data_IF_422064032982
#
_entry.id   IF_422064032982
#
_cell.length_a   1.000
_cell.length_b   1.000
_cell.length_c   1.000
_cell.angle_alpha   90.00
_cell.angle_beta   90.00
_cell.angle_gamma   90.00
#
_symmetry.space_group_name_H-M   'P 1'
#
loop_
_entity.id
_entity.type
_entity.pdbx_description
1 polymer ?
#
# COMPACT_ATOMS: atom_id res chain seq x y z
N UNK A 1 15.15 27.78 42.75
CA UNK A 1 15.02 28.92 41.16
C UNK A 1 14.42 28.38 40.41
N UNK A 2 13.82 29.90 39.36
CA UNK A 2 13.03 29.91 38.36
C UNK A 2 13.92 29.33 37.09
N UNK A 3 13.45 28.51 36.09
CA UNK A 3 14.17 28.41 34.72
C UNK A 3 13.07 28.53 33.87
N UNK A 4 13.43 29.65 32.41
CA UNK A 4 11.99 30.23 31.78
C UNK A 4 12.04 29.61 30.74
N UNK A 5 10.45 29.82 30.53
CA UNK A 5 10.13 29.54 29.00
C UNK A 5 10.83 29.53 27.95
N UNK A 6 11.50 28.80 26.86
CA UNK A 6 11.85 29.03 25.61
C UNK A 6 10.96 28.27 24.57
N UNK A 7 9.76 29.10 23.80
CA UNK A 7 9.10 28.97 23.45
C UNK A 7 9.75 29.06 21.56
N UNK A 8 9.94 28.03 20.72
CA UNK A 8 10.76 28.34 19.85
C UNK A 8 9.61 28.32 18.89
N UNK A 9 9.26 29.68 18.17
CA UNK A 9 8.45 30.14 17.19
C UNK A 9 9.30 30.10 15.81
N UNK A 10 9.27 28.54 14.49
CA UNK A 10 10.31 29.32 13.55
C UNK A 10 9.11 30.10 12.90
N UNK A 11 9.22 30.84 11.65
CA UNK A 11 8.37 31.32 10.67
C UNK A 11 8.53 30.90 9.54
N UNK A 12 8.09 31.12 8.63
CA UNK A 12 7.40 30.68 7.37
C UNK A 12 8.19 31.00 6.34
N UNK A 13 8.81 29.99 5.27
CA UNK A 13 9.27 30.34 4.32
C UNK A 13 8.40 29.40 2.87
N UNK A 14 7.48 29.39 2.51
CA UNK A 14 6.46 28.90 1.38
C UNK A 14 7.18 29.04 -0.11
N UNK A 15 6.72 28.37 -0.48
CA UNK A 15 6.67 28.43 -2.54
C UNK A 15 6.38 26.88 -3.14
N UNK A 16 5.28 26.28 -3.15
CA UNK A 16 4.30 26.22 -3.74
C UNK A 16 3.09 25.86 -3.89
N UNK A 17 2.24 26.95 -4.78
CA UNK A 17 1.03 27.44 -4.86
C UNK A 17 0.37 26.93 -6.12
N UNK A 18 -0.31 25.93 -5.08
CA UNK A 18 -1.26 25.22 -5.88
C UNK A 18 -2.02 24.38 -5.51
N UNK A 19 -2.50 23.96 -4.32
CA UNK A 19 -3.82 23.09 -3.50
C UNK A 19 -4.08 23.13 -2.12
N UNK A 20 -3.70 24.34 -1.45
CA UNK A 20 -3.87 24.23 -0.28
C UNK A 20 -5.14 25.13 -0.08
N UNK A 21 -6.06 24.16 -0.42
CA UNK A 21 -8.02 24.76 0.38
C UNK A 21 -7.63 25.37 1.52
N UNK A 22 -8.82 26.04 1.93
CA UNK A 22 -9.22 26.55 2.63
C UNK A 22 -8.88 27.20 4.16
N UNK A 23 -7.76 27.19 5.03
CA UNK A 23 -7.48 26.72 6.33
C UNK A 23 -8.71 26.93 7.18
N UNK A 24 -10.08 26.99 6.86
CA UNK A 24 -10.89 26.47 7.92
C UNK A 24 -11.81 25.21 7.79
N UNK A 25 -10.90 24.34 6.75
CA UNK A 25 -11.68 22.66 6.19
C UNK A 25 -10.25 22.23 6.54
N UNK A 26 -9.12 22.68 7.11
CA UNK A 26 -7.73 21.80 7.52
C UNK A 26 -8.57 20.75 8.74
N UNK A 27 -8.81 21.47 9.54
CA UNK A 27 -9.81 20.29 10.81
C UNK A 27 -10.16 18.91 10.14
N UNK A 28 -10.99 19.05 8.71
CA UNK A 28 -11.93 17.79 8.62
C UNK A 28 -11.15 17.26 7.25
N UNK A 29 -10.14 17.94 6.51
CA UNK A 29 -9.00 17.29 5.80
C UNK A 29 -8.12 16.53 6.40
N UNK A 30 -7.62 16.85 7.62
CA UNK A 30 -6.69 16.33 8.49
C UNK A 30 -7.36 14.83 9.17
N UNK A 31 -8.52 14.72 9.69
CA UNK A 31 -9.19 13.78 9.87
C UNK A 31 -9.64 12.58 8.70
N UNK A 32 -10.13 13.41 7.58
CA UNK A 32 -10.49 12.63 6.37
C UNK A 32 -8.96 12.11 6.30
N UNK A 33 -7.96 12.80 6.12
CA UNK A 33 -6.55 12.07 5.34
C UNK A 33 -5.71 11.02 6.56
N UNK A 34 -6.21 11.31 7.53
CA UNK A 34 -5.42 10.10 8.86
C UNK A 34 -6.79 9.12 8.41
N UNK A 35 -7.58 8.91 8.16
CA UNK A 35 -8.61 7.72 8.69
C UNK A 35 -8.48 7.01 7.02
N UNK A 36 -8.44 7.64 6.19
CA UNK A 36 -7.83 6.71 4.83
C UNK A 36 -6.31 6.05 4.81
N UNK A 37 -5.32 7.17 5.25
CA UNK A 37 -4.22 6.37 5.16
C UNK A 37 -4.33 4.98 6.24
N UNK A 38 -5.09 5.23 7.13
CA UNK A 38 -5.35 3.83 8.27
C UNK A 38 -5.92 2.87 7.99
N UNK A 39 -6.95 3.05 7.23
CA UNK A 39 -7.38 2.20 6.15
C UNK A 39 -6.25 1.61 4.87
N UNK A 40 -5.39 1.99 4.38
CA UNK A 40 -4.55 1.83 3.24
C UNK A 40 -3.56 0.48 3.78
N UNK A 41 -3.06 1.44 4.89
CA UNK A 41 -1.96 0.80 6.13
C UNK A 41 -2.44 -0.52 6.46
N UNK A 42 -4.12 -0.74 7.17
CA UNK A 42 -4.57 -2.07 7.36
C UNK A 42 -4.68 -2.85 6.52
N UNK A 43 -5.04 -2.70 5.08
CA UNK A 43 -5.03 -3.69 3.96
C UNK A 43 -4.03 -3.51 3.65
N UNK A 44 -2.51 -2.75 3.86
CA UNK A 44 -1.51 -3.24 2.98
C UNK A 44 -0.49 -4.02 4.08
N UNK A 45 -0.80 -3.87 5.66
CA UNK A 45 -0.51 -4.85 6.30
C UNK A 45 -0.74 -6.42 6.23
N UNK A 46 -2.62 -6.63 6.00
CA UNK A 46 -2.77 -7.87 5.50
C UNK A 46 -2.06 -8.35 4.44
N UNK A 47 -1.74 -7.88 3.43
CA UNK A 47 -1.26 -8.46 2.04
C UNK A 47 0.08 -8.93 2.34
N UNK A 48 0.93 -7.91 3.23
CA UNK A 48 2.39 -7.99 3.26
C UNK A 48 2.48 -9.43 4.15
N UNK A 49 1.39 -9.38 5.14
CA UNK A 49 1.85 -10.62 6.00
C UNK A 49 1.44 -11.99 5.65
N UNK A 50 0.36 -12.02 4.42
CA UNK A 50 -0.27 -13.20 3.65
C UNK A 50 1.07 -13.12 2.83
N UNK A 51 1.35 -12.78 2.10
CA UNK A 51 2.82 -12.35 1.01
C UNK A 51 3.90 -13.30 1.43
N UNK A 52 4.34 -12.79 3.02
CA UNK A 52 5.31 -12.64 3.56
C UNK A 52 5.32 -14.41 4.34
N UNK A 53 4.02 -14.96 4.46
CA UNK A 53 3.99 -16.46 5.06
C UNK A 53 3.50 -17.27 3.54
N UNK A 54 3.08 -16.83 2.55
CA UNK A 54 2.60 -17.77 1.42
C UNK A 54 3.80 -17.57 0.08
N UNK A 55 4.64 -16.71 -0.28
CA UNK A 55 4.92 -16.44 -1.32
C UNK A 55 5.22 -17.30 -2.23
N UNK A 56 5.85 -18.80 -1.97
CA UNK A 56 5.78 -19.81 -2.09
C UNK A 56 4.56 -20.07 -3.39
N UNK A 57 3.47 -20.39 -2.49
CA UNK A 57 2.36 -20.82 -3.19
C UNK A 57 1.75 -19.73 -3.93
N UNK A 58 1.67 -18.61 -3.26
CA UNK A 58 1.23 -17.63 -4.77
C UNK A 58 2.28 -17.48 -5.70
N UNK A 59 2.90 -17.63 -5.72
CA UNK A 59 4.11 -17.75 -7.03
C UNK A 59 3.66 -19.50 -8.17
N UNK A 60 3.81 -20.09 -7.34
CA UNK A 60 2.90 -21.28 -7.73
C UNK A 60 1.51 -20.88 -8.56
N UNK A 61 0.61 -21.05 -7.54
CA UNK A 61 -0.69 -19.93 -8.12
C UNK A 61 -0.62 -18.99 -9.42
N UNK A 62 0.49 -18.27 -9.57
CA UNK A 62 0.46 -17.52 -10.59
C UNK A 62 0.92 -18.29 -11.81
N UNK A 63 1.95 -18.99 -11.42
CA UNK A 63 2.39 -19.89 -12.78
C UNK A 63 1.08 -21.01 -13.38
N UNK A 64 0.42 -21.35 -12.84
CA UNK A 64 -0.56 -22.56 -12.82
C UNK A 64 -1.92 -21.73 -13.57
N UNK A 65 -1.89 -20.40 -13.75
CA UNK A 65 -2.89 -19.53 -13.59
C UNK A 65 -3.80 -19.50 -12.73
N UNK A 66 -3.60 -19.29 -11.46
CA UNK A 66 -5.05 -19.63 -10.07
C UNK A 66 -4.79 -20.16 -9.00
N UNK A 67 -5.21 -19.84 -8.20
CA UNK A 67 -5.24 -20.70 -7.24
C UNK A 67 -5.58 -20.14 -5.77
N UNK A 68 -6.20 -20.82 -4.37
CA UNK A 68 -6.11 -20.03 -3.58
C UNK A 68 -5.53 -18.71 -2.69
N UNK A 69 -4.35 -19.35 -2.59
CA UNK A 69 -3.20 -18.40 -2.02
C UNK A 69 -3.25 -16.86 -2.45
N UNK A 70 -3.31 -17.11 -4.34
CA UNK A 70 -3.29 -15.75 -5.14
C UNK A 70 -4.54 -15.40 -4.86
N UNK A 71 -5.26 -16.06 -5.12
CA UNK A 71 -7.43 -15.37 -4.72
C UNK A 71 -7.57 -14.81 -3.61
N UNK A 72 -6.81 -15.27 -2.53
CA UNK A 72 -6.52 -14.73 -1.03
C UNK A 72 -5.81 -13.23 -0.91
N UNK A 73 -4.65 -13.45 -1.80
CA UNK A 73 -3.87 -12.48 -1.87
C UNK A 73 -4.75 -11.16 -2.97
N UNK A 74 -5.32 -11.28 -3.66
CA UNK A 74 -6.78 -10.99 -4.67
C UNK A 74 -7.40 -10.41 -3.52
N UNK A 75 -8.77 -10.66 -2.89
CA UNK A 75 -9.18 -10.87 -1.68
C UNK A 75 -9.02 -9.53 -0.55
N UNK A 76 -7.17 -10.12 0.22
CA UNK A 76 -7.16 -8.71 0.99
C UNK A 76 -6.72 -7.44 -0.10
N UNK A 77 -6.25 -7.23 -0.86
CA UNK A 77 -5.97 -6.44 -1.99
C UNK A 77 -7.24 -5.39 -2.49
N UNK A 78 -8.49 -6.65 -2.16
CA UNK A 78 -9.47 -5.77 -2.97
C UNK A 78 -9.41 -5.67 -4.53
N UNK A 79 -8.48 -6.56 -4.82
CA UNK A 79 -8.87 -6.75 -6.27
C UNK A 79 -9.94 -7.10 -7.06
N UNK A 80 -10.74 -5.81 -7.82
CA UNK A 80 -12.00 -6.21 -8.33
C UNK A 80 -11.82 -7.80 -9.37
N UNK A 81 -12.59 -8.22 -9.68
CA UNK A 81 -13.02 -9.99 -9.79
C UNK A 81 -12.29 -9.45 -11.45
N UNK A 82 -13.24 -8.22 -12.01
CA UNK A 82 -13.09 -8.28 -13.71
C UNK A 82 -11.67 -7.71 -13.80
N UNK A 83 -10.70 -7.05 -12.93
CA UNK A 83 -9.22 -7.10 -13.25
C UNK A 83 -8.25 -7.83 -12.99
N UNK A 84 -9.10 -9.09 -11.97
CA UNK A 84 -7.95 -10.83 -11.49
C UNK A 84 -7.49 -10.98 -12.99
N UNK A 85 -8.25 -11.26 -13.94
CA UNK A 85 -7.60 -11.99 -14.66
C UNK A 85 -6.46 -11.30 -15.69
N UNK A 86 -6.60 -9.71 -15.71
CA UNK A 86 -5.91 -9.04 -16.11
C UNK A 86 -4.39 -8.54 -15.33
N UNK A 87 -4.07 -8.56 -13.96
CA UNK A 87 -3.19 -8.45 -13.05
C UNK A 87 -2.58 -10.12 -12.96
N UNK A 88 -3.33 -11.28 -13.04
CA UNK A 88 -2.33 -12.52 -13.10
C UNK A 88 -2.08 -12.21 -14.48
N UNK A 89 -2.53 -12.02 -15.51
CA UNK A 89 -1.11 -11.85 -16.96
C UNK A 89 0.06 -11.19 -16.34
N UNK A 90 -0.16 -10.02 -15.67
CA UNK A 90 0.72 -9.10 -15.22
C UNK A 90 1.95 -10.00 -14.59
N UNK A 91 1.50 -10.08 -13.27
CA UNK A 91 2.14 -10.90 -12.44
C UNK A 91 3.31 -12.31 -13.39
N UNK A 92 2.38 -12.87 -14.45
CA UNK A 92 2.82 -14.15 -14.86
C UNK A 92 3.73 -13.65 -15.97
N UNK A 93 3.77 -12.01 -16.69
CA UNK A 93 5.36 -11.50 -17.08
C UNK A 93 6.22 -11.42 -16.51
N UNK A 94 5.97 -11.16 -15.48
CA UNK A 94 7.01 -10.18 -14.33
C UNK A 94 6.97 -11.55 -13.23
N UNK A 95 6.73 -12.65 -13.24
CA UNK A 95 7.32 -13.88 -12.28
C UNK A 95 8.86 -13.44 -11.80
N UNK A 96 9.29 -13.60 -12.85
CA UNK A 96 11.01 -13.60 -12.50
C UNK A 96 11.59 -12.76 -11.35
N UNK A 97 10.62 -11.35 -10.84
CA UNK A 97 11.08 -10.89 -10.07
C UNK A 97 10.62 -10.40 -8.67
N UNK A 98 9.11 -11.86 -8.98
CA UNK A 98 9.11 -12.25 -7.49
C UNK A 98 9.52 -13.91 -6.80
N UNK A 99 10.06 -14.33 -7.83
CA UNK A 99 10.99 -15.74 -7.80
C UNK A 99 11.88 -16.08 -6.37
N UNK A 100 12.90 -14.69 -6.03
CA UNK A 100 13.68 -14.64 -5.32
C UNK A 100 13.25 -14.69 -4.02
N UNK A 101 13.66 -15.49 -2.77
CA UNK A 101 12.78 -15.78 -1.59
C UNK A 101 14.03 -14.27 -0.77
N UNK A 102 13.59 -12.91 -1.03
CA UNK A 102 14.00 -11.59 -0.95
C UNK A 102 12.84 -10.84 -0.31
N UNK A 103 13.12 -10.36 1.02
CA UNK A 103 12.46 -8.82 1.31
C UNK A 103 12.21 -8.17 0.21
N UNK A 104 12.73 -7.81 -0.54
CA UNK A 104 12.37 -7.34 -2.08
C UNK A 104 11.42 -7.69 -2.83
N UNK A 105 11.53 -8.83 -3.23
CA UNK A 105 10.80 -9.69 -3.97
C UNK A 105 9.33 -9.42 -3.20
N UNK A 106 9.46 -9.92 -2.50
CA UNK A 106 8.11 -10.13 -1.49
C UNK A 106 7.47 -8.62 -1.38
N UNK A 107 8.25 -7.62 -1.33
CA UNK A 107 7.97 -6.02 -1.17
C UNK A 107 6.96 -5.58 -2.45
N UNK A 108 7.91 -6.29 -3.76
CA UNK A 108 7.42 -6.05 -4.68
C UNK A 108 6.01 -6.49 -5.22
N UNK A 109 5.62 -7.72 -5.33
CA UNK A 109 4.36 -8.79 -5.05
C UNK A 109 3.11 -7.62 -4.18
N UNK A 110 3.92 -7.35 -2.80
CA UNK A 110 2.71 -6.67 -2.48
C UNK A 110 2.41 -5.71 -3.09
N UNK A 111 3.21 -4.40 -3.70
CA UNK A 111 3.05 -3.48 -4.44
C UNK A 111 2.13 -3.74 -5.79
N UNK A 112 2.67 -4.36 -6.26
CA UNK A 112 1.67 -4.97 -7.37
C UNK A 112 0.31 -5.63 -7.54
N UNK A 113 -0.27 -6.11 -6.11
CA UNK A 113 -1.24 -5.73 -5.69
C UNK A 113 -1.74 -5.15 -5.05
N UNK A 114 -1.42 -4.17 -4.30
CA UNK A 114 -2.05 -3.05 -3.82
C UNK A 114 -2.43 -1.61 -4.87
N UNK A 115 -1.28 -1.33 -6.17
CA UNK A 115 -1.58 -0.93 -6.76
C UNK A 115 -3.15 -1.52 -7.75
N UNK A 116 -2.85 -2.28 -7.66
CA UNK A 116 -4.39 -2.70 -8.49
C UNK A 116 -5.49 -3.23 -7.76
N UNK A 117 -5.67 -2.94 -6.38
CA UNK A 117 -6.39 -2.84 -5.64
C UNK A 117 -6.83 -2.01 -4.74
N UNK A 118 -8.25 -1.43 -4.68
CA UNK A 118 -8.67 -0.69 -4.74
C UNK A 118 -10.48 -0.71 -3.72
#
# INVERSE_FOLDING_TARGET
>A
MRIILTVAVLALGGCDMGHLGNPLMWPGMAVGSAVENSTYNARRKKVSDHVNAHQFEILTDIGVGGGPALDKAFDLARVHKTNRPQLLRTLQKEIAMYRPNTAKAREQLVIALMVNGG
#
